data_IF_002561368730
#
_entry.id   IF_002561368730
#
_cell.length_a   1.000
_cell.length_b   1.000
_cell.length_c   1.000
_cell.angle_alpha   90.00
_cell.angle_beta   90.00
_cell.angle_gamma   90.00
#
_symmetry.space_group_name_H-M   'P 1'
#
loop_
_entity.id
_entity.type
_entity.pdbx_description
1 polymer ?
#
# COMPACT_ATOMS: atom_id res chain seq x y z
N UNK A 1 -13.82 16.11 20.02
CA UNK A 1 -12.96 15.62 18.79
C UNK A 1 -11.73 16.50 19.09
N UNK A 2 -10.78 16.12 18.91
CA UNK A 2 -9.57 16.84 18.24
C UNK A 2 -9.11 16.55 17.23
N UNK A 3 -8.35 17.74 16.88
CA UNK A 3 -7.64 17.48 15.66
C UNK A 3 -6.46 17.69 15.59
N UNK A 4 -5.27 16.98 14.91
CA UNK A 4 -3.65 17.24 14.92
C UNK A 4 -4.06 17.89 13.66
N UNK A 5 -3.66 19.28 13.46
CA UNK A 5 -3.32 20.20 12.27
C UNK A 5 -1.31 19.52 11.72
N UNK A 6 -1.53 20.06 10.38
CA UNK A 6 -0.53 19.49 9.52
C UNK A 6 0.72 20.22 9.84
N UNK A 7 -0.03 21.52 10.63
CA UNK A 7 1.33 22.30 11.58
C UNK A 7 1.87 21.45 12.71
N UNK A 8 0.89 20.80 13.41
CA UNK A 8 1.19 20.31 14.58
C UNK A 8 2.08 18.79 14.61
N UNK A 9 1.66 18.16 13.10
CA UNK A 9 2.36 16.95 13.12
C UNK A 9 3.66 17.30 12.25
N UNK A 10 3.96 18.37 11.58
CA UNK A 10 5.32 19.07 11.67
C UNK A 10 6.03 19.02 12.40
N UNK A 11 5.44 20.19 13.25
CA UNK A 11 6.36 20.18 14.96
C UNK A 11 6.50 19.60 15.72
N UNK A 12 5.96 17.78 15.80
CA UNK A 12 5.58 16.61 16.53
C UNK A 12 7.03 15.81 16.42
N UNK A 13 6.76 15.74 13.92
CA UNK A 13 7.69 14.76 13.48
C UNK A 13 9.21 16.04 13.42
N UNK A 14 9.30 17.06 13.85
CA UNK A 14 10.35 17.73 13.71
C UNK A 14 11.96 17.18 14.04
N UNK A 15 12.74 16.75 13.47
CA UNK A 15 13.91 15.97 13.59
C UNK A 15 13.61 14.75 14.74
N UNK A 16 12.40 14.05 14.13
CA UNK A 16 11.96 12.89 14.65
C UNK A 16 13.08 11.84 14.97
N UNK A 17 13.97 11.33 13.88
CA UNK A 17 15.23 10.85 14.09
C UNK A 17 16.55 11.22 13.60
N UNK A 18 17.34 10.56 13.79
CA UNK A 18 18.61 10.84 13.01
C UNK A 18 19.13 9.45 12.27
N UNK A 19 19.46 9.42 10.99
CA UNK A 19 19.84 8.51 10.92
C UNK A 19 21.49 8.56 9.73
N UNK A 20 22.12 7.72 10.10
CA UNK A 20 23.57 7.67 10.04
C UNK A 20 24.01 6.84 8.94
N UNK A 21 23.15 5.82 8.55
CA UNK A 21 23.30 4.87 7.66
C UNK A 21 23.68 3.54 8.17
N UNK A 22 24.15 3.68 9.30
CA UNK A 22 24.03 2.02 9.92
C UNK A 22 23.23 1.93 11.51
N UNK A 23 22.49 3.00 11.61
CA UNK A 23 21.79 3.29 13.08
C UNK A 23 20.64 4.44 12.41
N UNK A 24 19.86 4.10 13.23
CA UNK A 24 18.64 5.29 13.63
C UNK A 24 18.25 5.71 14.88
N UNK A 25 18.92 6.66 15.26
CA UNK A 25 18.05 7.71 16.72
C UNK A 25 17.43 8.32 16.78
N UNK A 26 16.38 7.60 17.80
CA UNK A 26 15.15 8.88 17.80
C UNK A 26 15.36 9.50 18.70
N UNK A 27 14.19 10.62 18.40
CA UNK A 27 14.11 11.96 20.05
C UNK A 27 14.22 11.97 20.98
N UNK A 28 13.03 10.70 21.33
CA UNK A 28 12.96 10.14 22.97
C UNK A 28 14.00 9.08 23.33
N UNK A 29 13.89 9.25 24.56
CA UNK A 29 15.10 8.54 25.25
C UNK A 29 14.53 7.01 26.01
N UNK A 30 14.54 5.87 25.64
CA UNK A 30 13.94 4.42 25.90
C UNK A 30 14.09 4.17 27.53
N UNK A 31 14.71 4.79 28.10
CA UNK A 31 15.08 4.95 29.58
C UNK A 31 14.54 5.88 30.61
N UNK A 32 13.57 6.91 29.52
CA UNK A 32 12.74 7.72 30.50
C UNK A 32 11.36 6.94 30.66
N UNK A 33 10.96 5.61 30.63
CA UNK A 33 9.41 5.59 30.54
C UNK A 33 9.02 4.62 29.31
N UNK A 34 7.44 4.10 29.56
CA UNK A 34 7.25 2.96 28.63
C UNK A 34 6.85 3.63 27.46
N UNK A 35 6.27 4.84 27.75
CA UNK A 35 6.00 5.91 26.32
C UNK A 35 6.77 6.00 25.81
N UNK A 36 7.77 6.60 26.54
CA UNK A 36 9.09 6.91 25.49
C UNK A 36 9.69 6.07 24.81
N UNK A 37 9.60 4.93 25.08
CA UNK A 37 9.99 3.47 24.41
C UNK A 37 9.56 3.67 23.42
N UNK A 38 7.82 3.28 23.66
CA UNK A 38 6.88 3.03 22.57
C UNK A 38 7.47 4.89 21.21
N UNK A 39 7.63 5.69 21.56
CA UNK A 39 7.70 6.71 20.94
C UNK A 39 9.31 6.60 20.17
N UNK A 40 10.06 6.01 20.60
CA UNK A 40 11.70 5.72 20.23
C UNK A 40 11.27 4.22 19.31
N UNK A 41 10.63 3.52 19.05
CA UNK A 41 10.30 2.22 18.53
C UNK A 41 9.68 2.94 17.15
N UNK A 42 8.49 3.93 17.45
CA UNK A 42 7.90 4.26 16.08
C UNK A 42 9.07 5.21 15.41
N UNK A 43 9.82 6.11 16.13
CA UNK A 43 10.47 6.80 15.64
C UNK A 43 12.01 6.39 14.70
N UNK A 44 12.16 4.92 14.92
CA UNK A 44 13.24 3.88 14.58
C UNK A 44 12.50 3.50 13.27
N UNK A 45 10.81 2.69 13.60
CA UNK A 45 10.48 2.57 12.37
C UNK A 45 10.07 2.88 11.06
N UNK A 46 10.01 4.82 11.45
CA UNK A 46 9.28 5.97 10.51
C UNK A 46 10.83 5.52 9.95
N UNK A 47 11.90 5.93 10.57
CA UNK A 47 13.61 5.66 9.66
C UNK A 47 13.61 4.68 8.69
N UNK A 48 13.51 3.39 9.24
CA UNK A 48 13.97 2.22 8.33
C UNK A 48 12.50 2.51 6.95
N UNK A 49 11.66 3.04 7.21
CA UNK A 49 11.08 3.21 6.41
C UNK A 49 11.19 4.03 5.42
N UNK A 50 12.13 5.14 5.50
CA UNK A 50 12.39 6.19 4.90
C UNK A 50 14.16 5.79 4.07
N UNK A 51 14.72 4.89 4.23
CA UNK A 51 15.42 3.85 3.53
C UNK A 51 15.54 3.43 1.92
N UNK A 52 16.02 3.65 1.08
CA UNK A 52 16.08 3.33 0.22
C UNK A 52 16.54 1.63 -0.51
N UNK A 53 16.58 0.94 1.02
CA UNK A 53 16.39 0.11 1.29
C UNK A 53 16.00 -0.30 2.50
N UNK A 54 15.21 -0.85 2.34
CA UNK A 54 13.84 -1.13 3.89
C UNK A 54 14.23 -2.65 3.85
N UNK A 55 14.80 -2.83 5.98
CA UNK A 55 14.68 -3.51 6.01
C UNK A 55 13.59 -3.95 7.18
N UNK A 56 12.36 -5.18 6.14
CA UNK A 56 11.19 -5.73 6.67
C UNK A 56 11.36 -6.44 8.02
N UNK A 57 12.24 -6.87 8.19
CA UNK A 57 12.58 -7.95 9.49
C UNK A 57 12.17 -6.87 10.55
N UNK A 58 13.11 -5.75 10.40
CA UNK A 58 13.26 -5.29 11.65
C UNK A 58 12.24 -3.91 11.75
N UNK A 59 11.30 -4.00 10.30
CA UNK A 59 9.99 -3.40 10.15
C UNK A 59 8.85 -4.05 11.60
N UNK A 60 8.87 -4.95 11.14
CA UNK A 60 7.62 -6.22 11.80
C UNK A 60 8.54 -6.36 13.03
N UNK A 61 9.40 -6.64 13.57
CA UNK A 61 10.10 -6.65 15.11
C UNK A 61 9.76 -5.41 15.88
N UNK A 62 10.15 -4.30 15.35
CA UNK A 62 9.35 -2.94 15.55
C UNK A 62 7.51 -2.90 15.91
N UNK A 63 6.73 -3.22 14.85
CA UNK A 63 5.56 -3.40 14.92
C UNK A 63 4.72 -4.72 15.92
N UNK A 64 5.89 -5.82 15.66
CA UNK A 64 5.49 -6.70 17.10
C UNK A 64 5.28 -6.16 18.37
N UNK A 65 6.76 -5.50 18.87
CA UNK A 65 6.63 -5.40 20.14
C UNK A 65 6.17 -3.73 20.63
N UNK A 66 5.33 -3.28 19.79
CA UNK A 66 4.13 -2.14 19.79
C UNK A 66 2.75 -2.89 19.89
N UNK A 67 2.67 -3.75 19.25
CA UNK A 67 1.55 -4.63 19.67
C UNK A 67 1.99 -5.13 20.53
N UNK A 68 2.99 -5.91 21.20
CA UNK A 68 3.42 -5.96 22.39
C UNK A 68 2.75 -4.81 23.66
N UNK A 69 3.48 -3.83 23.78
CA UNK A 69 3.49 -2.62 24.49
C UNK A 69 1.64 -2.66 24.99
N UNK A 70 0.90 -2.98 24.09
CA UNK A 70 -0.89 -2.88 24.18
C UNK A 70 -0.93 -3.97 25.53
N UNK A 71 -0.73 -4.77 25.78
CA UNK A 71 -1.03 -5.91 26.58
C UNK A 71 -0.16 -5.77 27.78
N UNK A 72 -0.58 -5.77 28.56
CA UNK A 72 0.06 -5.49 29.97
C UNK A 72 0.34 -6.68 30.59
N UNK A 73 -0.13 -7.83 30.48
CA UNK A 73 0.70 -9.24 30.86
C UNK A 73 2.03 -9.57 30.41
N UNK A 74 2.47 -8.83 28.59
CA UNK A 74 3.85 -9.54 28.80
C UNK A 74 4.87 -8.49 29.20
N UNK A 75 4.56 -7.67 29.82
CA UNK A 75 5.44 -6.72 30.46
C UNK A 75 6.85 -6.36 29.51
N UNK A 76 6.53 -6.58 28.44
CA UNK A 76 7.50 -6.27 27.33
C UNK A 76 8.50 -4.99 26.99
N UNK A 77 7.99 -3.84 28.22
CA UNK A 77 9.20 -2.74 28.29
C UNK A 77 10.24 -3.00 28.94
N UNK A 78 9.50 -4.39 30.35
CA UNK A 78 10.44 -4.36 31.86
C UNK A 78 11.37 -5.55 31.16
N UNK A 79 10.73 -6.46 30.06
CA UNK A 79 11.82 -7.52 29.76
C UNK A 79 12.59 -7.04 28.54
N UNK A 80 12.50 -5.99 27.81
CA UNK A 80 13.59 -5.13 27.22
C UNK A 80 14.66 -4.11 27.92
N UNK A 81 14.16 -3.90 29.29
CA UNK A 81 15.01 -2.85 30.44
C UNK A 81 16.23 -3.45 30.89
N UNK A 82 15.69 -4.99 31.68
CA UNK A 82 16.34 -5.90 32.02
C UNK A 82 17.30 -6.92 30.82
N UNK A 83 17.07 -6.84 29.44
CA UNK A 83 18.23 -7.16 28.92
C UNK A 83 19.23 -6.04 28.53
N UNK A 84 18.52 -5.09 28.25
CA UNK A 84 19.27 -3.92 27.40
C UNK A 84 19.69 -2.54 27.95
N UNK A 85 18.98 -2.71 29.71
CA UNK A 85 19.55 -1.79 30.58
C UNK A 85 21.07 -1.66 30.70
N UNK A 86 21.83 -0.70 30.69
CA UNK A 86 22.81 -0.39 31.39
C UNK A 86 23.55 -1.17 32.97
N UNK A 87 22.47 -0.68 34.06
CA UNK A 87 22.14 -0.90 35.52
C UNK A 87 21.27 -1.06 35.76
N UNK A 88 20.94 -1.67 37.07
CA UNK A 88 19.84 -1.59 37.58
C UNK A 88 18.98 -0.29 37.74
N UNK A 89 19.89 1.10 38.71
CA UNK A 89 19.81 1.94 38.83
C UNK A 89 18.91 2.42 37.50
N UNK A 90 19.15 2.15 36.51
CA UNK A 90 18.86 3.26 34.83
C UNK A 90 16.94 2.12 34.86
N UNK A 91 17.19 0.76 35.19
CA UNK A 91 16.32 0.23 35.11
C UNK A 91 14.71 0.97 36.44
N UNK A 92 15.01 0.94 37.64
CA UNK A 92 14.35 1.22 38.17
C UNK A 92 13.60 3.02 37.96
N UNK A 93 14.48 3.60 37.77
CA UNK A 93 14.33 5.34 36.94
C UNK A 93 13.50 4.90 36.21
N UNK A 94 13.70 4.25 35.01
CA UNK A 94 13.07 4.29 33.69
C UNK A 94 12.20 2.97 33.58
N UNK A 95 11.39 2.65 34.98
CA UNK A 95 9.78 1.83 35.17
C UNK A 95 9.21 2.81 36.10
N UNK A 96 9.94 4.10 36.76
CA UNK A 96 9.02 4.83 37.55
C UNK A 96 8.66 5.91 36.52
N UNK A 97 8.78 6.36 35.52
CA UNK A 97 8.36 6.86 34.09
C UNK A 97 7.35 6.28 33.55
N UNK A 98 7.07 7.25 32.98
CA UNK A 98 5.78 7.67 32.01
C UNK A 98 5.37 6.35 31.33
N UNK A 99 3.89 5.95 31.86
CA UNK A 99 3.59 4.56 31.11
C UNK A 99 2.69 5.02 30.33
N UNK A 100 2.44 4.11 29.71
CA UNK A 100 1.34 4.48 28.01
C UNK A 100 0.26 4.37 29.29
N UNK A 101 -1.06 5.35 28.88
CA UNK A 101 -2.42 5.23 28.88
C UNK A 101 -3.42 4.18 28.62
N UNK A 102 -4.39 3.91 29.11
CA UNK A 102 -5.24 2.73 27.96
C UNK A 102 -5.68 3.31 27.17
N UNK A 103 -5.30 4.66 26.32
CA UNK A 103 -5.98 4.98 25.15
C UNK A 103 -5.16 5.39 24.52
N UNK A 104 -3.37 5.52 24.66
CA UNK A 104 -2.10 5.01 24.08
C UNK A 104 -2.15 3.09 23.27
N UNK A 105 -2.56 2.84 24.35
CA UNK A 105 -2.12 0.84 24.33
C UNK A 105 -3.48 0.67 23.13
N UNK A 106 -4.83 1.17 23.49
CA UNK A 106 -5.89 1.31 21.54
C UNK A 106 -5.45 1.30 20.61
N UNK A 107 -4.62 2.68 20.91
CA UNK A 107 -3.97 3.56 19.58
C UNK A 107 -3.11 2.39 19.14
N UNK A 108 -2.01 2.52 19.76
CA UNK A 108 -0.67 1.09 19.20
C UNK A 108 -1.28 -0.04 18.93
N UNK A 109 -2.21 -0.41 19.31
CA UNK A 109 -2.79 -1.69 18.89
C UNK A 109 -3.35 -2.38 17.64
N UNK A 110 -4.28 -1.29 17.51
CA UNK A 110 -4.82 -1.30 16.00
C UNK A 110 -4.40 -0.31 14.77
N UNK A 111 -3.43 0.43 15.37
CA UNK A 111 -2.98 1.49 13.98
C UNK A 111 -1.68 0.49 13.97
N UNK A 112 -0.57 -0.12 14.83
CA UNK A 112 0.00 -1.56 14.48
C UNK A 112 -0.14 -2.72 14.06
N UNK A 113 -1.15 -3.36 14.10
CA UNK A 113 -1.86 -4.29 13.53
C UNK A 113 -2.62 -3.95 11.94
N UNK A 114 -2.95 -2.83 12.09
CA UNK A 114 -3.13 -2.32 10.29
C UNK A 114 -1.65 -2.43 9.13
N UNK A 115 -0.54 -1.83 10.05
CA UNK A 115 0.51 -2.06 9.65
C UNK A 115 0.80 -3.65 9.18
N UNK A 116 0.84 -4.19 10.35
CA UNK A 116 1.46 -5.60 9.89
C UNK A 116 0.22 -6.26 8.97
N UNK A 117 -0.34 -5.91 9.23
CA UNK A 117 -1.75 -6.79 8.17
C UNK A 117 -1.09 -6.46 6.70
N UNK A 118 -0.87 -5.57 6.26
CA UNK A 118 0.02 -5.01 5.12
C UNK A 118 1.05 -5.91 4.21
N UNK A 119 1.79 -6.67 5.52
CA UNK A 119 2.93 -7.77 5.29
C UNK A 119 1.62 -8.86 5.34
N UNK A 120 0.52 -9.14 5.54
CA UNK A 120 -0.03 -10.76 6.19
C UNK A 120 -0.54 -10.53 4.95
N UNK A 121 -1.26 -9.66 4.55
CA UNK A 121 -2.48 -10.09 3.26
C UNK A 121 -2.43 -9.43 2.22
N UNK A 122 -0.57 -8.98 1.94
CA UNK A 122 0.20 -8.99 0.42
C UNK A 122 0.73 -9.82 -0.55
N UNK A 123 0.10 -10.60 -1.55
CA UNK A 123 0.34 -11.61 -2.91
C UNK A 123 1.98 -11.78 -3.05
N UNK A 124 2.37 -12.56 -3.46
CA UNK A 124 3.65 -12.96 -3.88
C UNK A 124 4.47 -11.95 -4.89
N UNK A 125 3.64 -11.65 -5.88
CA UNK A 125 3.72 -10.41 -6.65
C UNK A 125 3.55 -9.13 -6.60
N UNK A 126 2.88 -8.37 -5.16
CA UNK A 126 2.57 -7.40 -4.90
C UNK A 126 3.93 -6.71 -3.96
N UNK A 127 3.65 -5.57 -3.72
CA UNK A 127 4.92 -5.20 -2.52
C UNK A 127 3.52 -4.13 -1.69
N UNK A 128 4.43 -4.00 -0.50
CA UNK A 128 4.09 -3.14 0.44
C UNK A 128 3.68 -1.52 0.60
N UNK A 129 2.42 -1.17 1.01
CA UNK A 129 2.53 0.35 0.51
C UNK A 129 3.03 1.22 2.27
N UNK A 130 4.62 1.27 1.62
CA UNK A 130 5.41 2.08 2.75
C UNK A 130 4.88 3.02 3.51
N UNK A 131 4.56 3.94 2.17
CA UNK A 131 4.00 5.54 2.17
C UNK A 131 2.93 5.45 3.15
N UNK A 132 1.86 4.36 3.14
CA UNK A 132 0.79 4.32 4.17
C UNK A 132 1.00 4.22 5.03
N UNK A 133 2.18 2.66 5.50
CA UNK A 133 2.73 2.68 6.53
C UNK A 133 3.11 3.32 7.45
N UNK A 134 3.96 4.19 7.11
CA UNK A 134 4.62 5.43 7.63
C UNK A 134 3.40 6.91 7.84
N UNK A 135 2.96 6.83 7.40
CA UNK A 135 1.45 7.58 7.45
C UNK A 135 0.57 7.12 9.20
N UNK A 136 0.65 5.50 9.03
CA UNK A 136 0.21 5.07 10.30
C UNK A 136 0.63 5.49 11.04
N UNK A 137 1.86 5.15 10.91
CA UNK A 137 3.59 5.77 12.08
C UNK A 137 2.86 6.61 12.93
N UNK A 138 3.20 7.93 12.10
CA UNK A 138 3.23 9.00 11.97
C UNK A 138 2.10 9.62 12.96
N UNK A 139 0.48 9.06 12.58
CA UNK A 139 -0.39 9.24 13.09
C UNK A 139 -0.61 8.74 14.47
N UNK A 140 0.06 7.50 15.07
CA UNK A 140 0.32 6.88 16.19
C UNK A 140 0.96 7.62 17.00
N UNK A 141 2.39 8.12 16.58
CA UNK A 141 3.25 9.28 16.72
C UNK A 141 2.58 10.36 17.61
N UNK A 142 1.80 10.90 16.48
CA UNK A 142 0.97 12.37 17.11
C UNK A 142 0.47 12.02 17.95
N UNK A 143 -0.94 11.23 18.01
CA UNK A 143 -1.63 10.94 18.88
C UNK A 143 -0.69 10.51 20.46
N UNK A 144 -0.42 10.04 20.53
CA UNK A 144 1.03 9.61 21.61
C UNK A 144 1.86 11.13 22.25
N UNK A 145 1.68 11.78 21.14
CA UNK A 145 2.46 12.77 21.48
C UNK A 145 1.47 14.09 22.27
N UNK A 146 0.40 13.93 22.01
CA UNK A 146 -0.83 14.40 21.69
C UNK A 146 -1.51 14.62 23.54
N UNK A 147 -1.17 13.30 24.19
CA UNK A 147 -1.84 12.74 25.23
C UNK A 147 -3.18 12.67 25.21
N UNK A 148 -3.85 12.30 24.79
CA UNK A 148 -5.11 12.07 24.67
C UNK A 148 -5.94 11.57 25.28
N UNK A 149 -6.95 12.30 26.32
CA UNK A 149 -7.35 11.92 27.18
C UNK A 149 -9.07 11.40 27.47
N UNK A 150 -9.44 11.38 26.40
CA UNK A 150 -10.75 10.69 26.23
C UNK A 150 -10.80 9.55 25.83
N UNK A 151 -11.90 8.68 25.61
CA UNK A 151 -12.27 7.16 24.90
C UNK A 151 -12.53 7.62 23.46
N UNK A 152 -11.27 6.79 22.87
CA UNK A 152 -11.21 7.34 21.65
C UNK A 152 -12.00 6.50 20.92
N UNK A 153 -13.34 6.72 19.69
CA UNK A 153 -13.87 5.71 19.01
C UNK A 153 -13.84 5.50 17.41
N UNK A 154 -12.95 6.87 16.54
CA UNK A 154 -12.39 6.60 15.78
C UNK A 154 -11.47 7.93 15.35
N UNK A 155 -10.49 7.32 14.22
CA UNK A 155 -9.65 8.31 14.00
C UNK A 155 -9.52 8.43 12.00
N UNK A 156 -9.92 9.71 11.65
CA UNK A 156 -9.49 9.99 10.39
C UNK A 156 -8.50 10.56 10.02
N UNK A 157 -7.56 9.83 9.37
CA UNK A 157 -5.98 10.18 8.64
C UNK A 157 -6.42 11.20 7.35
N UNK A 158 -5.92 12.05 7.25
CA UNK A 158 -6.27 13.37 6.16
C UNK A 158 -4.89 13.10 5.20
N UNK A 159 -4.68 12.38 4.23
CA UNK A 159 -3.31 12.96 3.68
C UNK A 159 -3.48 13.36 2.28
N UNK A 160 -2.23 13.56 1.38
CA UNK A 160 -2.13 14.36 0.75
C UNK A 160 -1.48 13.35 -0.88
N UNK A 161 -1.14 14.11 -2.11
CA UNK A 161 -0.47 13.07 -2.67
C UNK A 161 0.82 12.21 -2.82
N UNK A 162 1.21 12.49 -1.75
CA UNK A 162 2.67 11.82 -1.29
C UNK A 162 2.47 10.96 0.23
N UNK A 163 0.44 10.79 0.44
CA UNK A 163 0.82 10.10 1.53
C UNK A 163 1.48 10.55 2.62
N UNK A 164 1.30 11.94 2.36
CA UNK A 164 1.53 13.18 3.80
C UNK A 164 0.59 13.66 4.37
N UNK A 165 0.15 13.36 6.47
CA UNK A 165 -0.40 13.80 6.59
C UNK A 165 -0.34 15.18 6.90
N UNK A 166 -1.89 15.44 6.26
CA UNK A 166 -2.71 17.17 6.49
C UNK A 166 -3.51 17.39 8.03
N UNK A 167 -4.04 16.25 8.24
CA UNK A 167 -4.95 15.83 9.81
C UNK A 167 -5.20 15.05 10.03
N UNK A 168 -5.01 14.97 11.45
CA UNK A 168 -5.54 13.57 11.90
C UNK A 168 -6.52 13.96 12.83
N UNK A 169 -8.21 13.59 12.52
CA UNK A 169 -9.15 14.24 13.55
C UNK A 169 -9.48 12.71 14.67
N UNK A 170 -9.77 12.98 15.60
CA UNK A 170 -9.83 12.41 16.77
C UNK A 170 -11.05 11.97 17.60
N UNK A 171 -12.43 11.17 17.39
CA UNK A 171 -13.42 11.20 17.54
C UNK A 171 -13.76 10.72 19.16
N UNK A 172 -14.38 11.32 19.82
CA UNK A 172 -14.44 11.03 21.32
C UNK A 172 -15.66 9.85 21.18
N UNK A 173 -15.64 9.13 21.96
CA UNK A 173 -17.08 8.08 22.04
C UNK A 173 -17.31 7.82 23.90
N UNK A 174 -18.67 7.62 23.57
CA UNK A 174 -19.51 7.31 25.11
C UNK A 174 -18.93 6.49 25.76
N UNK A 175 -18.78 5.60 25.07
CA UNK A 175 -18.36 3.95 25.68
C UNK A 175 -17.02 3.42 24.71
N UNK A 176 -16.62 2.57 25.27
CA UNK A 176 -15.37 2.20 25.21
C UNK A 176 -15.58 0.77 24.09
N UNK A 177 -14.98 1.10 22.69
CA UNK A 177 -15.85 -0.37 21.94
C UNK A 177 -14.01 -0.81 21.60
N UNK A 178 -14.60 -2.34 20.94
CA UNK A 178 -13.67 -3.48 20.98
C UNK A 178 -12.43 -3.14 20.74
N UNK A 179 -12.57 -2.16 18.64
CA UNK A 179 -11.27 -1.15 18.30
C UNK A 179 -11.68 0.32 17.94
N UNK A 180 -10.91 0.88 17.88
CA UNK A 180 -10.96 2.44 17.28
C UNK A 180 -11.06 1.94 15.58
N UNK A 181 -11.92 2.41 15.23
CA UNK A 181 -12.02 3.12 13.15
C UNK A 181 -11.39 3.50 12.86
N UNK A 182 -10.42 3.55 12.01
CA UNK A 182 -9.39 4.11 11.75
C UNK A 182 -9.85 4.28 9.56
N UNK A 183 -9.96 5.24 9.46
CA UNK A 183 -10.55 6.20 8.02
C UNK A 183 -8.94 6.76 7.29
N UNK A 184 -9.04 5.94 6.35
CA UNK A 184 -8.29 7.21 5.32
C UNK A 184 -9.05 7.89 4.33
N UNK A 185 -8.79 8.63 4.23
CA UNK A 185 -9.43 10.19 3.19
C UNK A 185 -8.10 10.55 2.61
N UNK A 186 -7.86 10.26 1.35
CA UNK A 186 -7.10 11.17 0.52
C UNK A 186 -7.83 12.17 -0.18
N UNK A 187 -7.07 13.11 0.25
CA UNK A 187 -7.46 14.81 -0.66
C UNK A 187 -7.42 14.32 -2.61
N UNK A 188 -7.26 13.62 -3.07
CA UNK A 188 -7.28 13.35 -4.26
C UNK A 188 -7.36 11.76 -4.84
N UNK A 189 -8.59 11.02 -5.32
CA UNK A 189 -8.99 9.52 -5.26
C UNK A 189 -8.00 9.19 -6.55
N UNK A 190 -7.28 10.02 -7.75
CA UNK A 190 -6.58 9.29 -8.86
C UNK A 190 -5.61 8.80 -7.95
N UNK A 191 -4.68 9.90 -7.20
CA UNK A 191 -3.05 9.74 -6.22
C UNK A 191 -3.89 8.41 -5.54
N UNK A 192 -4.67 8.33 -4.69
CA UNK A 192 -4.79 7.73 -3.86
C UNK A 192 -5.09 5.92 -4.49
N UNK A 193 -5.70 6.20 -5.57
CA UNK A 193 -6.01 4.57 -6.79
C UNK A 193 -4.25 4.41 -7.13
N UNK A 194 -3.45 5.20 -7.54
CA UNK A 194 -2.01 5.27 -8.64
C UNK A 194 -1.07 4.72 -7.24
N UNK A 195 -1.51 5.12 -6.16
CA UNK A 195 -0.32 4.56 -4.71
C UNK A 195 -0.74 3.41 -5.15
N UNK A 196 -2.58 2.69 -4.48
CA UNK A 196 -2.53 1.45 -4.51
C UNK A 196 -2.41 0.45 -5.66
N UNK A 197 -2.81 0.62 -6.85
CA UNK A 197 -2.34 0.21 -8.31
C UNK A 197 -1.03 -0.02 -8.37
N UNK A 198 -0.15 0.61 -8.27
CA UNK A 198 1.62 0.91 -7.79
C UNK A 198 1.85 -0.42 -7.57
N UNK A 199 1.66 -0.46 -5.96
CA UNK A 199 1.60 -1.57 -5.29
C UNK A 199 0.93 -3.30 -5.44
N UNK A 200 -0.09 -2.76 -6.26
CA UNK A 200 -0.89 -4.21 -6.63
C UNK A 200 -0.14 -4.75 -7.81
N UNK A 201 0.52 -3.72 -9.25
CA UNK A 201 0.66 -4.24 -10.56
C UNK A 201 2.20 -3.47 -10.64
N UNK A 202 3.32 -3.82 -9.95
CA UNK A 202 4.17 -3.39 -9.85
C UNK A 202 5.26 -4.00 -11.10
N UNK A 203 4.86 -4.50 -11.93
CA UNK A 203 5.38 -4.92 -13.03
C UNK A 203 4.46 -4.26 -14.51
N UNK A 204 3.34 -3.81 -14.11
CA UNK A 204 3.31 -2.49 -15.24
C UNK A 204 4.18 -1.31 -15.34
N UNK A 205 3.83 -0.96 -16.24
CA UNK A 205 4.85 0.54 -16.74
C UNK A 205 4.04 1.72 -15.66
N UNK A 206 5.17 2.48 -15.22
CA UNK A 206 4.27 3.95 -14.64
C UNK A 206 3.05 4.31 -15.47
N UNK A 207 3.41 4.49 -16.92
CA UNK A 207 1.91 5.46 -17.70
C UNK A 207 0.54 4.48 -17.38
N UNK A 208 1.14 3.36 -17.87
CA UNK A 208 0.16 2.00 -17.83
C UNK A 208 -0.50 1.98 -16.73
N UNK A 209 -0.18 2.44 -15.48
CA UNK A 209 -1.09 2.58 -13.99
C UNK A 209 -1.88 3.74 -14.48
N UNK A 210 -1.09 4.98 -14.77
CA UNK A 210 -1.88 5.97 -14.70
C UNK A 210 -3.05 5.90 -15.39
N UNK A 211 -2.72 4.97 -16.71
CA UNK A 211 -3.68 5.33 -17.72
C UNK A 211 -5.21 4.31 -17.15
N UNK A 212 -4.50 3.13 -16.46
CA UNK A 212 -5.59 2.05 -15.35
C UNK A 212 -6.21 3.36 -14.38
N UNK A 213 -5.64 3.49 -13.78
CA UNK A 213 -6.31 4.67 -12.60
C UNK A 213 -7.58 5.58 -13.46
N UNK A 214 -6.68 6.38 -13.99
CA UNK A 214 -7.79 7.08 -14.92
C UNK A 214 -9.10 6.19 -15.79
N UNK A 215 -8.84 5.24 -16.35
CA UNK A 215 -9.68 4.69 -17.18
C UNK A 215 -10.86 4.45 -15.53
N UNK A 216 -10.54 3.63 -14.72
CA UNK A 216 -10.97 3.42 -13.56
C UNK A 216 -11.88 4.36 -12.44
N UNK A 217 -11.12 5.39 -12.56
CA UNK A 217 -12.07 6.80 -12.04
C UNK A 217 -12.89 7.07 -12.42
N UNK A 218 -13.06 7.35 -14.13
CA UNK A 218 -13.35 8.03 -14.63
C UNK A 218 -15.16 6.62 -14.80
N UNK A 219 -14.55 5.43 -15.17
CA UNK A 219 -15.92 4.23 -15.11
C UNK A 219 -16.64 4.33 -13.74
N UNK A 220 -16.27 4.12 -12.29
CA UNK A 220 -16.92 4.88 -10.93
C UNK A 220 -17.56 5.34 -11.15
N UNK A 221 -17.12 7.51 -11.61
CA UNK A 221 -17.18 8.06 -10.85
C UNK A 221 -18.27 8.94 -12.35
N UNK A 222 -18.58 8.53 -13.22
CA UNK A 222 -19.66 8.98 -14.32
C UNK A 222 -20.07 7.66 -15.14
N UNK A 223 -19.21 6.31 -14.95
CA UNK A 223 -19.99 5.27 -16.12
C UNK A 223 -21.21 4.60 -15.12
N UNK A 224 -20.85 4.27 -13.52
CA UNK A 224 -21.79 3.73 -12.96
C UNK A 224 -23.06 4.49 -12.13
N UNK A 225 -22.33 5.64 -11.33
CA UNK A 225 -23.17 6.53 -10.90
C UNK A 225 -24.40 7.29 -11.59
N UNK A 226 -23.81 7.71 -12.77
CA UNK A 226 -25.41 8.79 -13.44
C UNK A 226 -25.36 8.50 -14.96
N UNK A 227 -26.65 7.94 -15.18
CA UNK A 227 -27.07 7.66 -16.55
C UNK A 227 -27.65 8.89 -17.33
N UNK A 228 -27.62 10.18 -16.55
CA UNK A 228 -27.07 11.42 -17.63
C UNK A 228 -26.24 11.97 -17.69
N UNK A 229 -24.90 11.80 -17.42
CA UNK A 229 -23.78 12.22 -17.70
C UNK A 229 -22.68 10.98 -17.95
N UNK A 230 -23.58 9.94 -18.42
CA UNK A 230 -22.64 8.65 -18.90
C UNK A 230 -21.41 8.70 -20.08
N UNK A 231 -20.36 8.37 -19.70
CA UNK A 231 -19.39 8.73 -20.36
C UNK A 231 -19.46 7.27 -21.50
N UNK A 232 -19.11 7.44 -22.71
CA UNK A 232 -19.75 6.56 -23.68
C UNK A 232 -18.42 5.38 -23.22
N UNK A 233 -18.46 3.60 -23.12
CA UNK A 233 -18.33 2.81 -23.22
C UNK A 233 -17.02 2.60 -24.10
N UNK A 234 -16.94 3.76 -25.17
CA UNK A 234 -15.53 3.33 -26.61
C UNK A 234 -14.86 4.36 -26.08
N UNK A 235 -14.89 5.05 -24.86
CA UNK A 235 -13.47 5.86 -23.93
C UNK A 235 -12.94 5.00 -23.16
N UNK A 236 -13.71 4.48 -22.68
CA UNK A 236 -13.14 3.55 -21.76
C UNK A 236 -12.50 1.66 -22.52
N UNK A 237 -13.29 1.27 -23.70
CA UNK A 237 -12.57 0.24 -24.17
C UNK A 237 -11.26 0.80 -24.92
N UNK A 238 -11.62 2.14 -25.13
CA UNK A 238 -10.41 2.42 -25.78
C UNK A 238 -8.75 2.88 -25.24
N UNK A 239 -9.44 3.16 -23.66
CA UNK A 239 -8.40 3.58 -23.14
C UNK A 239 -7.45 2.31 -22.37
N UNK A 240 -8.78 0.95 -22.05
CA UNK A 240 -7.98 -0.23 -21.60
C UNK A 240 -7.20 -0.59 -22.76
N UNK A 241 -7.82 -1.03 -23.94
CA UNK A 241 -7.15 -1.53 -25.04
C UNK A 241 -6.28 -0.87 -25.10
N UNK A 242 -5.88 0.35 -25.08
CA UNK A 242 -4.21 0.86 -25.10
C UNK A 242 -3.35 0.51 -24.36
N UNK A 243 -3.95 0.19 -22.81
CA UNK A 243 -2.96 -0.40 -22.11
C UNK A 243 -2.54 -1.62 -22.14
N UNK A 244 -3.43 -2.82 -22.92
CA UNK A 244 -3.52 -4.07 -23.05
C UNK A 244 -2.53 -4.27 -23.84
N UNK A 245 -2.38 -3.31 -25.81
CA UNK A 245 -2.00 -2.81 -26.47
C UNK A 245 -0.12 -2.57 -25.94
N UNK A 246 -0.15 -2.00 -25.46
CA UNK A 246 1.44 -1.50 -24.81
C UNK A 246 1.76 -2.35 -23.95
N UNK A 247 1.50 -3.18 -22.69
CA UNK A 247 1.69 -4.18 -21.56
C UNK A 247 2.20 -5.70 -22.62
N UNK A 248 1.50 -5.68 -23.30
CA UNK A 248 1.49 -7.04 -24.29
C UNK A 248 2.78 -7.15 -25.17
N UNK A 249 2.92 -5.58 -25.65
CA UNK A 249 4.09 -5.42 -26.61
C UNK A 249 5.10 -5.74 -25.81
N UNK A 250 4.93 -4.85 -24.31
CA UNK A 250 6.66 -4.71 -23.20
C UNK A 250 6.89 -6.47 -23.35
N UNK A 251 5.59 -7.19 -22.81
CA UNK A 251 6.06 -8.52 -22.80
C UNK A 251 6.88 -9.13 -23.99
N UNK A 252 5.90 -9.19 -25.27
CA UNK A 252 6.69 -9.69 -26.22
C UNK A 252 8.13 -9.32 -26.56
N UNK A 253 8.36 -7.61 -26.98
CA UNK A 253 9.94 -7.48 -26.09
C UNK A 253 10.58 -8.30 -25.75
N UNK A 254 10.14 -8.08 -24.39
CA UNK A 254 11.37 -8.54 -22.89
C UNK A 254 11.12 -10.29 -23.29
N UNK A 255 10.33 -10.95 -23.37
CA UNK A 255 10.49 -12.57 -24.19
C UNK A 255 11.88 -12.31 -24.95
N UNK A 256 11.78 -11.76 -26.06
CA UNK A 256 13.38 -11.74 -26.91
C UNK A 256 13.50 -12.99 -27.27
N UNK A 257 12.05 -13.69 -28.74
CA UNK A 257 12.39 -14.54 -29.25
C UNK A 257 13.34 -14.32 -30.70
N UNK A 258 13.30 -14.93 -31.55
CA UNK A 258 14.31 -14.97 -32.76
C UNK A 258 14.36 -13.80 -33.38
N UNK A 259 12.88 -14.14 -33.81
CA UNK A 259 11.93 -13.03 -34.62
C UNK A 259 11.66 -12.24 -33.74
N UNK A 260 11.70 -11.31 -32.68
CA UNK A 260 11.13 -10.45 -31.81
C UNK A 260 10.98 -9.39 -32.74
N UNK A 261 9.84 -8.64 -33.14
CA UNK A 261 9.62 -7.22 -33.84
C UNK A 261 10.44 -5.86 -33.47
N UNK A 262 11.03 -5.42 -34.21
CA UNK A 262 11.70 -3.92 -34.30
C UNK A 262 10.84 -3.14 -34.12
N UNK A 263 9.79 -3.03 -34.50
CA UNK A 263 8.66 -1.78 -34.22
C UNK A 263 7.66 -2.62 -32.85
N UNK A 264 6.53 -1.43 -32.62
CA UNK A 264 5.26 -1.98 -31.74
C UNK A 264 4.16 -2.56 -33.06
N UNK A 265 4.00 -3.99 -32.81
CA UNK A 265 2.96 -4.77 -33.31
C UNK A 265 1.66 -3.99 -33.02
N UNK A 266 0.93 -3.21 -34.17
CA UNK A 266 -0.81 -3.26 -34.12
C UNK A 266 -1.50 -5.02 -33.01
N UNK A 267 -2.55 -4.81 -32.90
CA UNK A 267 -3.49 -5.37 -32.47
C UNK A 267 -3.36 -7.00 -33.32
N UNK A 268 -3.73 -6.64 -34.73
CA UNK A 268 -3.64 -7.98 -35.27
C UNK A 268 -2.63 -8.88 -35.61
N UNK A 269 -1.53 -8.00 -35.76
CA UNK A 269 -0.19 -8.46 -35.62
C UNK A 269 0.18 -9.13 -34.29
N UNK A 270 -0.21 -8.06 -33.79
CA UNK A 270 0.82 -8.65 -31.76
C UNK A 270 -0.32 -9.76 -31.76
N UNK A 271 -1.43 -10.09 -31.58
CA UNK A 271 -2.34 -10.73 -31.71
C UNK A 271 -1.44 -12.58 -32.10
N UNK A 272 -1.34 -12.52 -33.86
CA UNK A 272 -0.91 -13.50 -34.58
C UNK A 272 0.25 -13.53 -33.76
N UNK A 273 1.49 -13.08 -33.27
CA UNK A 273 2.56 -13.24 -32.97
C UNK A 273 2.48 -13.96 -31.25
N UNK A 274 1.18 -13.45 -30.46
CA UNK A 274 1.07 -13.88 -29.36
C UNK A 274 1.00 -15.41 -29.55
N UNK A 275 -0.26 -16.05 -30.34
CA UNK A 275 -0.79 -17.17 -30.81
C UNK A 275 0.23 -18.30 -31.54
N UNK A 276 1.39 -17.51 -32.09
CA UNK A 276 2.64 -18.18 -33.08
C UNK A 276 3.41 -18.82 -31.79
N UNK A 277 3.87 -17.65 -30.74
CA UNK A 277 5.00 -18.48 -30.07
C UNK A 277 4.32 -18.76 -28.45
N UNK A 278 2.89 -19.23 -27.99
CA UNK A 278 2.22 -19.48 -27.17
C UNK A 278 2.54 -18.69 -26.08
N UNK A 279 2.15 -17.66 -26.13
CA UNK A 279 2.65 -16.33 -25.39
C UNK A 279 1.26 -16.19 -24.40
N UNK A 280 1.29 -16.61 -22.94
CA UNK A 280 -0.35 -16.53 -22.55
C UNK A 280 0.60 -15.82 -20.76
N UNK A 281 -0.38 -15.30 -20.04
CA UNK A 281 -0.63 -15.02 -18.79
C UNK A 281 -1.11 -16.25 -17.83
N UNK A 282 0.06 -16.84 -17.07
CA UNK A 282 -0.70 -18.37 -16.54
C UNK A 282 -0.93 -17.71 -15.11
N UNK A 283 -0.93 -16.80 -14.76
CA UNK A 283 -2.08 -16.35 -13.33
C UNK A 283 -3.11 -15.76 -13.18
N UNK A 284 -3.65 -15.55 -14.90
CA UNK A 284 -5.04 -15.12 -15.43
C UNK A 284 -5.91 -16.52 -15.62
N UNK A 285 -7.23 -16.27 -15.20
CA UNK A 285 -8.30 -17.90 -15.57
C UNK A 285 -8.82 -17.94 -16.66
N UNK A 286 -8.00 -17.06 -17.92
CA UNK A 286 -8.27 -16.84 -19.08
C UNK A 286 -6.85 -17.08 -20.03
N UNK A 287 -7.32 -17.61 -21.48
CA UNK A 287 -5.81 -17.45 -22.57
C UNK A 287 -6.12 -16.56 -22.88
N UNK A 288 -4.70 -15.25 -23.12
CA UNK A 288 -4.23 -14.33 -23.66
C UNK A 288 -5.12 -13.80 -24.93
N UNK A 289 -4.85 -15.12 -25.82
CA UNK A 289 -5.32 -15.15 -27.09
C UNK A 289 -6.56 -14.96 -27.36
N UNK A 290 -7.76 -15.80 -26.12
CA UNK A 290 -8.64 -15.27 -26.36
C UNK A 290 -9.23 -13.97 -25.72
N UNK A 291 -8.54 -13.67 -24.91
CA UNK A 291 -8.98 -11.87 -24.83
C UNK A 291 -8.61 -10.94 -26.04
N UNK A 292 -7.54 -11.30 -26.43
CA UNK A 292 -6.66 -10.27 -28.15
C UNK A 292 -8.11 -10.81 -28.77
N UNK A 293 -8.57 -12.18 -28.82
CA UNK A 293 -9.48 -11.90 -30.01
C UNK A 293 -11.11 -11.39 -29.99
N UNK A 294 -11.20 -11.33 -28.87
CA UNK A 294 -12.55 -10.87 -28.20
C UNK A 294 -12.44 -9.57 -28.59
N UNK A 295 -11.45 -9.17 -27.56
CA UNK A 295 -11.60 -7.49 -27.88
C UNK A 295 -11.14 -6.74 -29.35
N UNK A 296 -10.61 -7.47 -29.94
CA UNK A 296 -10.13 -7.30 -31.34
C UNK A 296 -11.10 -6.18 -32.24
N UNK A 297 -12.55 -7.01 -32.15
CA UNK A 297 -13.57 -5.99 -32.67
C UNK A 297 -13.89 -4.62 -31.62
N UNK A 298 -13.72 -5.13 -30.83
CA UNK A 298 -14.11 -3.60 -29.82
C UNK A 298 -13.21 -2.64 -30.12
N UNK A 299 -12.11 -2.94 -29.73
CA UNK A 299 -10.86 -2.47 -29.77
C UNK A 299 -10.96 -1.01 -31.69
N UNK A 300 -11.47 -1.85 -32.45
CA UNK A 300 -11.32 -0.92 -33.70
C UNK A 300 -12.80 -0.71 -33.75
N UNK A 301 -13.87 -0.77 -33.10
CA UNK A 301 -15.24 -0.16 -33.40
C UNK A 301 -14.59 1.06 -32.32
N UNK A 302 -13.99 1.13 -30.96
CA UNK A 302 -13.90 2.59 -30.60
C UNK A 302 -12.86 2.98 -31.15
N UNK A 303 -12.02 2.58 -31.74
CA UNK A 303 -11.02 3.55 -32.87
C UNK A 303 -11.53 4.07 -33.71
N UNK A 304 -12.77 3.62 -34.46
CA UNK A 304 -13.26 4.71 -35.64
C UNK A 304 -14.53 5.15 -35.03
N UNK A 305 -14.62 5.46 -33.87
CA UNK A 305 -15.64 6.18 -33.43
C UNK A 305 -17.66 5.50 -33.28
N UNK A 306 -17.14 4.19 -33.56
CA UNK A 306 -18.39 3.02 -33.48
C UNK A 306 -18.88 3.19 -31.88
N UNK A 307 -20.43 3.12 -32.12
CA UNK A 307 -21.15 2.88 -30.88
C UNK A 307 -20.72 1.64 -29.90
N UNK A 308 -20.73 1.31 -29.28
CA UNK A 308 -19.88 0.67 -27.83
C UNK A 308 -21.19 0.59 -27.26
N UNK A 309 -22.21 -0.84 -27.08
CA UNK A 309 -23.28 -1.14 -26.09
C UNK A 309 -22.86 -1.75 -24.89
N UNK A 310 -23.44 -1.39 -23.62
CA UNK A 310 -22.86 -1.74 -22.67
C UNK A 310 -22.85 -3.73 -22.49
N UNK A 311 -23.70 -4.26 -22.86
CA UNK A 311 -23.19 -5.71 -23.26
C UNK A 311 -22.02 -6.14 -23.99
N UNK A 312 -21.42 -4.84 -25.08
CA UNK A 312 -20.11 -5.23 -25.20
C UNK A 312 -19.32 -4.33 -24.30
N UNK A 313 -19.30 -3.94 -23.58
CA UNK A 313 -18.22 -3.52 -22.43
C UNK A 313 -18.22 -4.26 -21.35
N UNK A 314 -19.27 -5.10 -21.09
CA UNK A 314 -19.11 -5.97 -20.09
C UNK A 314 -18.52 -7.23 -20.38
N UNK A 315 -17.94 -7.41 -21.72
CA UNK A 315 -16.91 -8.28 -22.19
C UNK A 315 -15.22 -7.80 -21.23
N UNK A 316 -15.02 -6.57 -21.28
CA UNK A 316 -13.93 -6.38 -21.51
C UNK A 316 -13.62 -5.88 -19.74
N UNK A 317 -15.22 -6.00 -19.05
CA UNK A 317 -14.92 -5.82 -17.33
C UNK A 317 -14.47 -7.07 -16.48
N UNK A 318 -15.23 -8.25 -17.59
CA UNK A 318 -15.10 -9.49 -17.17
C UNK A 318 -13.60 -9.71 -17.31
N UNK A 319 -12.87 -9.77 -18.06
CA UNK A 319 -11.62 -10.00 -18.55
C UNK A 319 -10.58 -8.95 -16.76
N UNK A 320 -10.91 -7.83 -16.73
CA UNK A 320 -9.99 -6.85 -15.27
C UNK A 320 -10.96 -7.96 -14.46
N UNK A 321 -12.02 -8.17 -14.56
CA UNK A 321 -12.56 -9.00 -12.83
C UNK A 321 -11.57 -10.48 -13.02
N UNK A 322 -11.48 -11.20 -13.89
CA UNK A 322 -10.48 -11.88 -14.00
C UNK A 322 -8.80 -12.20 -13.84
N UNK A 323 -8.34 -11.05 -13.19
CA UNK A 323 -7.36 -10.63 -13.28
C UNK A 323 -6.66 -9.84 -14.39
N UNK A 324 -7.34 -9.99 -15.25
CA UNK A 324 -6.21 -9.30 -16.62
C UNK A 324 -4.80 -7.69 -16.06
N UNK A 325 -4.89 -7.08 -15.58
CA UNK A 325 -4.22 -6.26 -15.28
C UNK A 325 -2.67 -6.89 -14.24
N UNK A 326 -3.38 -7.86 -13.28
CA UNK A 326 -2.57 -8.62 -12.41
C UNK A 326 -1.81 -10.11 -13.39
N UNK A 327 -2.50 -10.38 -14.75
CA UNK A 327 -1.82 -11.38 -15.28
C UNK A 327 -0.52 -10.57 -15.92
N UNK A 328 -0.85 -9.34 -16.47
CA UNK A 328 0.17 -8.76 -17.15
C UNK A 328 1.54 -8.01 -16.38
N UNK A 329 1.26 -7.69 -15.26
CA UNK A 329 2.45 -7.39 -14.17
C UNK A 329 2.79 -8.58 -13.92
N UNK A 330 2.39 -9.59 -13.44
CA UNK A 330 2.90 -10.69 -12.86
C UNK A 330 4.03 -11.67 -14.14
N UNK A 331 3.45 -11.53 -15.33
CA UNK A 331 3.71 -11.60 -16.14
C UNK A 331 5.42 -11.05 -16.49
N UNK A 332 5.08 -9.84 -16.79
CA UNK A 332 6.50 -8.97 -17.06
C UNK A 332 7.41 -8.85 -15.90
N UNK A 333 6.94 -9.61 -14.34
CA UNK A 333 7.88 -9.47 -13.29
C UNK A 333 8.41 -10.87 -13.75
N UNK A 334 7.65 -12.11 -13.80
CA UNK A 334 8.69 -13.44 -14.82
C UNK A 334 9.55 -13.25 -15.63
N UNK A 335 9.01 -12.63 -16.58
CA UNK A 335 10.16 -12.42 -17.95
C UNK A 335 11.58 -11.60 -17.67
N UNK A 336 11.28 -10.45 -16.85
CA UNK A 336 12.39 -10.36 -15.91
C UNK A 336 13.46 -10.42 -15.30
N UNK A 337 12.44 -11.67 -14.63
CA UNK A 337 13.40 -12.56 -13.45
C UNK A 337 13.57 -11.97 -11.97
N UNK A 338 12.12 -10.92 -11.81
CA UNK A 338 12.34 -9.83 -10.67
C UNK A 338 11.63 -10.00 -9.37
N UNK A 339 11.70 -10.11 -8.80
CA UNK A 339 11.12 -11.14 -7.17
C UNK A 339 10.96 -9.63 -6.41
N UNK A 340 9.79 -10.00 -5.85
CA UNK A 340 9.39 -8.77 -5.24
C UNK A 340 9.85 -8.98 -3.45
N UNK A 341 10.89 -8.08 -3.07
CA UNK A 341 10.85 -8.51 -1.58
C UNK A 341 9.82 -7.68 -0.13
N UNK A 342 9.50 -7.73 0.20
CA UNK A 342 9.68 -9.07 1.14
C UNK A 342 8.81 -9.70 0.17
N UNK A 343 9.26 -11.37 -0.21
CA UNK A 343 8.61 -12.61 -0.75
C UNK A 343 7.34 -12.74 0.66
N UNK A 344 6.72 -13.95 0.37
CA UNK A 344 5.80 -14.68 1.35
C UNK A 344 6.36 -15.57 2.28
N UNK A 345 7.51 -16.08 1.99
CA UNK A 345 8.36 -16.81 2.86
C UNK A 345 9.46 -15.99 3.93
N UNK A 346 9.71 -15.29 2.86
CA UNK A 346 10.57 -13.80 4.22
C UNK A 346 9.46 -13.51 5.22
N UNK A 347 8.27 -13.32 4.86
CA UNK A 347 7.63 -12.68 5.83
C UNK A 347 7.15 -13.87 7.13
N UNK A 348 7.20 -14.98 6.46
CA UNK A 348 6.93 -16.16 7.26
C UNK A 348 7.75 -16.12 8.64
N UNK A 349 8.81 -16.05 7.39
CA UNK A 349 10.27 -16.06 8.70
C UNK A 349 10.19 -15.21 9.57
N UNK A 350 10.11 -13.94 9.22
CA UNK A 350 10.58 -12.36 9.92
C UNK A 350 9.10 -12.89 10.94
N UNK A 351 8.11 -13.21 10.67
CA UNK A 351 6.75 -13.40 11.98
C UNK A 351 7.18 -14.63 12.84
N UNK A 352 8.06 -15.29 12.78
CA UNK A 352 8.26 -16.40 13.04
C UNK A 352 7.73 -17.78 13.16
N UNK A 353 7.37 -18.16 11.95
CA UNK A 353 6.61 -19.26 11.24
C UNK A 353 7.04 -20.45 10.66
#
# INVERSE_FOLDING_TARGET
MVIITESEIIEYTKKMFIDDGEIIIGKHNVFKGERDFALCMIEQTVGVLERTKINDEFVIQYLQGLISLSHDELNHYEKYLKAFSPNSKITEIAMQGEKLSKQDKRVLAEIMKSNLAEYTMKGEYQSCCYSAMKAFLIAAYCILFKDINFCIGSIDMIADLDDELQSINIYEAEHEADFIMVNWHSSNKINSMYMLYKTQYPGLDKSSVLDLVAADVIEEDYYFKDERFSIAPSILVKQYCSIIEHEVNEIIKLLNFKDNPHTHLMWNDMKIYVNKHDIDLESADFELKDLLDNLHRLRNKSSHGSIITKKEYEIITQYKCEGLFNGLSIKKLEVRNKKISPSIDEISKYMGF
#
